data_IF_872196867635
#
_entry.id   IF_872196867635
#
_cell.length_a   1.000
_cell.length_b   1.000
_cell.length_c   1.000
_cell.angle_alpha   90.00
_cell.angle_beta   90.00
_cell.angle_gamma   90.00
#
_symmetry.space_group_name_H-M   'P 1'
#
loop_
_entity.id
_entity.type
_entity.pdbx_description
1 polymer ?
#
# COMPACT_ATOMS: atom_id res chain seq x y z
N UNK A 1 39.58 7.65 72.31
CA UNK A 1 38.25 7.41 73.35
C UNK A 1 37.47 7.36 71.78
N UNK A 2 36.96 6.10 71.51
CA UNK A 2 36.48 5.01 70.61
C UNK A 2 35.12 5.97 69.84
N UNK A 3 34.73 5.41 68.56
CA UNK A 3 33.44 4.79 68.59
C UNK A 3 33.78 3.02 67.97
N UNK A 4 33.00 2.64 68.72
CA UNK A 4 33.29 0.90 68.49
C UNK A 4 32.29 -0.04 67.86
N UNK A 5 32.14 -0.22 66.96
CA UNK A 5 31.96 -1.79 66.71
C UNK A 5 30.21 -1.60 66.57
N UNK A 6 29.80 -2.93 65.55
CA UNK A 6 30.40 -4.00 64.61
C UNK A 6 29.88 -4.16 63.23
N UNK A 7 30.76 -4.79 62.43
CA UNK A 7 30.99 -5.99 61.78
C UNK A 7 29.79 -6.72 60.68
N UNK A 8 30.62 -6.50 59.23
CA UNK A 8 29.67 -6.95 58.11
C UNK A 8 30.38 -8.73 58.59
N UNK A 9 28.96 -9.89 58.01
CA UNK A 9 30.01 -10.08 56.53
C UNK A 9 28.78 -10.50 55.64
N UNK A 10 29.31 -10.42 54.22
CA UNK A 10 27.95 -11.38 53.12
C UNK A 10 27.83 -12.65 53.51
N UNK A 11 26.88 -13.11 52.00
CA UNK A 11 26.60 -14.20 51.26
C UNK A 11 27.07 -13.61 49.89
N UNK A 12 27.64 -13.92 48.83
CA UNK A 12 27.57 -15.32 48.20
C UNK A 12 26.33 -15.32 47.07
N UNK A 13 27.00 -15.31 45.55
CA UNK A 13 26.95 -15.98 44.29
C UNK A 13 25.40 -16.90 44.36
N UNK A 14 24.80 -16.67 42.89
CA UNK A 14 24.53 -17.53 42.02
C UNK A 14 24.69 -16.95 40.75
N UNK A 15 25.92 -17.60 39.70
CA UNK A 15 25.95 -17.41 38.60
C UNK A 15 24.92 -18.09 37.76
N UNK A 16 24.77 -17.83 36.64
CA UNK A 16 24.53 -19.18 35.41
C UNK A 16 24.01 -18.04 34.30
N UNK A 17 24.61 -17.64 33.38
CA UNK A 17 24.76 -18.19 31.85
C UNK A 17 24.02 -18.76 31.26
N UNK A 18 23.14 -18.27 29.88
CA UNK A 18 24.25 -18.04 28.65
C UNK A 18 23.31 -18.32 27.84
N UNK A 19 24.11 -17.61 26.52
CA UNK A 19 23.29 -17.62 25.35
C UNK A 19 22.16 -17.60 24.74
N UNK A 20 21.60 -16.78 23.85
CA UNK A 20 22.14 -16.62 22.44
C UNK A 20 22.39 -15.70 21.82
N UNK A 21 22.82 -15.40 20.93
CA UNK A 21 23.12 -14.46 19.48
C UNK A 21 22.70 -14.92 18.38
N UNK A 22 21.97 -14.66 17.37
CA UNK A 22 22.45 -14.39 16.17
C UNK A 22 22.90 -12.84 15.64
N UNK A 23 24.11 -12.33 15.40
CA UNK A 23 24.57 -12.85 13.99
C UNK A 23 24.28 -11.95 13.26
N UNK A 24 24.67 -11.64 12.69
CA UNK A 24 24.92 -10.52 11.19
C UNK A 24 23.76 -10.30 10.89
N UNK A 25 23.31 -8.88 9.66
CA UNK A 25 23.57 -8.63 9.16
C UNK A 25 24.05 -7.16 8.58
N UNK A 26 24.91 -6.62 7.90
CA UNK A 26 25.79 -5.24 7.58
C UNK A 26 24.60 -4.71 6.69
N UNK A 27 24.79 -3.52 6.32
CA UNK A 27 24.66 -2.59 4.83
C UNK A 27 23.82 -1.30 5.30
N UNK A 28 24.17 -0.32 5.00
CA UNK A 28 23.47 1.15 4.70
C UNK A 28 22.95 1.68 3.88
N UNK A 29 21.73 2.09 3.38
CA UNK A 29 22.05 3.24 4.08
C UNK A 29 20.59 4.18 4.54
N UNK A 30 20.70 5.53 5.43
CA UNK A 30 19.74 6.53 5.55
C UNK A 30 18.95 6.90 4.28
N UNK A 31 17.74 5.64 3.76
CA UNK A 31 16.99 6.16 3.26
C UNK A 31 15.68 6.40 3.65
N UNK A 32 15.42 8.32 3.37
CA UNK A 32 14.46 8.84 4.24
C UNK A 32 13.08 8.00 3.68
N UNK A 33 12.88 6.97 4.75
CA UNK A 33 11.60 5.74 4.92
C UNK A 33 10.65 6.79 5.98
N UNK A 34 9.79 7.44 4.94
CA UNK A 34 8.37 7.20 5.56
C UNK A 34 7.70 6.27 5.65
N UNK A 35 7.92 6.56 7.05
CA UNK A 35 6.97 5.14 7.73
C UNK A 35 5.89 4.69 7.69
N UNK A 36 5.57 4.08 6.19
CA UNK A 36 4.52 3.58 5.92
C UNK A 36 4.08 2.32 5.91
N UNK A 37 3.12 2.08 6.89
CA UNK A 37 2.61 0.65 7.99
C UNK A 37 1.63 0.07 6.86
N UNK A 38 2.29 -1.64 6.94
CA UNK A 38 1.32 -2.46 6.15
C UNK A 38 0.71 -3.02 6.37
N UNK A 39 -0.76 -3.06 6.33
CA UNK A 39 -1.70 -4.19 6.95
C UNK A 39 -2.41 -4.93 6.30
N UNK A 40 -3.56 -5.69 6.41
CA UNK A 40 -4.43 -6.50 5.08
C UNK A 40 -5.74 -5.93 5.98
N UNK A 41 -6.43 -5.17 4.80
CA UNK A 41 -8.02 -5.54 5.02
C UNK A 41 -8.51 -6.36 5.82
N UNK A 42 -9.30 -5.68 6.63
CA UNK A 42 -10.52 -6.55 6.88
C UNK A 42 -11.91 -6.09 6.37
N UNK A 43 -12.52 -6.74 5.81
CA UNK A 43 -13.93 -6.70 5.59
C UNK A 43 -14.59 -5.72 6.85
N UNK A 44 -14.63 -4.46 6.04
CA UNK A 44 -15.65 -3.52 7.10
C UNK A 44 -17.03 -3.22 6.19
N UNK A 45 -17.72 -2.53 6.57
CA UNK A 45 -18.99 -3.08 5.91
C UNK A 45 -19.09 -1.45 5.58
N UNK A 46 -17.81 -0.30 5.96
CA UNK A 46 -17.85 1.10 5.52
C UNK A 46 -17.19 1.29 4.41
N UNK A 47 -16.38 0.64 3.56
CA UNK A 47 -15.56 0.96 2.76
C UNK A 47 -15.86 0.55 1.28
N UNK A 48 -15.55 1.06 0.30
CA UNK A 48 -15.94 0.82 -1.08
C UNK A 48 -14.81 -0.42 -1.56
N UNK A 49 -15.60 -1.77 -2.28
CA UNK A 49 -14.78 -2.78 -2.88
C UNK A 49 -13.25 -1.94 -3.73
N UNK A 50 -12.46 -2.72 -3.79
CA UNK A 50 -11.19 -2.32 -4.47
C UNK A 50 -11.55 -3.16 -6.41
N UNK A 51 -12.39 -2.36 -7.08
CA UNK A 51 -12.85 -3.07 -8.23
C UNK A 51 -12.25 -2.72 -9.55
N UNK A 52 -11.42 -1.91 -9.31
CA UNK A 52 -10.64 -1.11 -10.67
C UNK A 52 -9.93 -1.33 -11.20
N UNK A 53 -9.06 -2.02 -12.14
CA UNK A 53 -7.85 -2.85 -12.77
C UNK A 53 -6.51 -2.10 -12.08
N UNK A 54 -6.02 -1.13 -12.09
CA UNK A 54 -5.21 -0.15 -11.22
C UNK A 54 -5.03 -1.04 -9.61
N UNK A 55 -6.02 -1.75 -9.07
CA UNK A 55 -5.42 -2.39 -7.85
C UNK A 55 -4.51 -3.24 -8.27
N UNK A 56 -5.05 -3.98 -9.25
CA UNK A 56 -3.64 -5.14 -9.91
C UNK A 56 -2.47 -4.90 -9.90
N UNK A 57 -1.56 -3.43 -10.09
CA UNK A 57 -0.53 -2.85 -9.89
C UNK A 57 -0.30 -2.26 -8.98
N UNK A 58 -0.90 -2.60 -7.64
CA UNK A 58 0.09 -2.72 -6.38
C UNK A 58 0.96 -3.80 -5.91
N UNK A 59 2.25 -3.46 -4.85
CA UNK A 59 3.02 -4.33 -4.78
C UNK A 59 2.87 -5.44 -3.90
N UNK A 60 1.72 -5.06 -3.38
CA UNK A 60 0.99 -6.28 -2.43
C UNK A 60 -0.61 -6.56 -2.89
N UNK A 61 -1.46 -7.66 -2.38
CA UNK A 61 -2.09 -8.36 -2.43
C UNK A 61 -3.43 -7.02 -2.65
N UNK A 62 -4.78 -7.11 -3.52
CA UNK A 62 -5.51 -5.75 -3.47
C UNK A 62 -6.08 -5.63 -2.25
N UNK A 63 -6.04 -6.39 -1.43
CA UNK A 63 -6.52 -5.71 0.27
C UNK A 63 -5.16 -5.51 0.86
N UNK A 64 -4.02 -5.01 0.35
CA UNK A 64 -3.16 -4.21 1.43
C UNK A 64 -3.25 -3.02 1.43
N UNK A 65 -3.63 -2.16 2.13
CA UNK A 65 -3.34 -0.65 3.33
C UNK A 65 -2.06 -0.03 3.22
N UNK A 66 -1.55 0.80 2.38
CA UNK A 66 -0.37 1.54 2.53
C UNK A 66 -1.19 2.84 3.50
N UNK A 67 -0.49 3.11 4.67
CA UNK A 67 -0.48 4.43 5.55
C UNK A 67 0.11 4.85 6.13
N UNK A 68 0.55 5.73 6.48
CA UNK A 68 1.72 6.68 6.81
C UNK A 68 1.40 6.81 8.43
N UNK A 69 2.20 6.48 9.78
CA UNK A 69 2.23 6.77 11.05
C UNK A 69 1.58 8.32 11.20
N UNK A 70 0.83 8.18 12.09
CA UNK A 70 0.04 9.45 12.18
C UNK A 70 -1.04 9.79 10.58
N UNK A 71 -1.22 9.58 10.22
CA UNK A 71 -2.09 9.71 9.05
C UNK A 71 -3.44 9.11 8.99
N UNK A 72 -4.42 9.61 8.36
CA UNK A 72 -5.25 8.48 8.50
C UNK A 72 -5.65 8.15 6.64
N UNK A 73 -4.62 8.77 6.06
CA UNK A 73 -4.28 8.88 4.28
C UNK A 73 -4.23 7.78 4.11
N UNK A 74 -4.89 6.82 3.28
CA UNK A 74 -4.52 5.38 2.34
C UNK A 74 -3.70 5.60 0.95
N UNK A 75 -2.97 5.66 1.32
CA UNK A 75 -2.16 5.50 -0.43
C UNK A 75 -2.39 3.65 -1.23
N UNK A 76 -2.62 4.35 -2.38
CA UNK A 76 -2.00 3.58 -3.78
C UNK A 76 -0.88 3.65 -4.11
N UNK A 77 0.01 2.74 -4.04
CA UNK A 77 1.08 2.75 -4.47
C UNK A 77 1.89 1.79 -5.64
N UNK A 78 2.47 2.16 -6.52
CA UNK A 78 2.68 1.47 -7.94
C UNK A 78 3.66 0.50 -7.18
N UNK A 79 3.71 -0.32 -7.97
CA UNK A 79 4.49 -1.96 -8.27
C UNK A 79 5.46 -1.56 -8.96
N UNK A 80 5.67 -0.79 -9.98
CA UNK A 80 6.87 -0.12 -11.27
C UNK A 80 7.81 0.75 -10.62
N UNK A 81 7.23 1.63 -10.23
CA UNK A 81 7.89 2.94 -9.60
C UNK A 81 7.83 3.04 -8.22
N UNK A 82 8.39 4.09 -7.76
CA UNK A 82 8.49 4.67 -6.34
C UNK A 82 7.11 5.41 -6.07
N UNK A 83 6.58 5.70 -7.51
CA UNK A 83 5.33 6.52 -6.97
C UNK A 83 4.08 6.30 -5.85
N UNK A 84 3.54 7.06 -5.30
CA UNK A 84 2.48 6.92 -4.64
C UNK A 84 1.14 8.13 -4.43
N UNK A 85 -0.25 7.54 -4.53
CA UNK A 85 -1.15 8.29 -5.17
C UNK A 85 -2.52 7.86 -3.57
N UNK A 86 -2.94 9.04 -3.33
CA UNK A 86 -3.69 8.95 -2.35
C UNK A 86 -4.82 8.40 -2.80
N UNK A 87 -5.54 7.76 -1.74
CA UNK A 87 -7.09 6.72 -2.53
C UNK A 87 -8.02 7.75 -2.71
N UNK A 88 -8.47 8.79 -1.55
CA UNK A 88 -9.83 9.45 -1.79
C UNK A 88 -9.63 10.14 -2.76
N UNK A 89 -8.71 10.62 -3.90
CA UNK A 89 -9.12 11.27 -5.07
C UNK A 89 -9.38 10.62 -5.93
N UNK A 90 -9.63 9.32 -6.20
CA UNK A 90 -10.25 8.24 -6.93
C UNK A 90 -9.30 7.41 -7.66
N UNK A 91 -9.41 7.61 -8.89
CA UNK A 91 -8.20 6.28 -9.44
C UNK A 91 -8.26 6.68 -10.58
N UNK A 92 -8.26 7.55 -11.30
CA UNK A 92 -8.62 8.33 -12.49
C UNK A 92 -6.78 8.91 -12.58
N UNK A 93 -6.31 9.39 -11.49
CA UNK A 93 -4.95 9.80 -11.82
C UNK A 93 -3.63 8.79 -11.84
N UNK A 94 -4.41 7.70 -11.25
CA UNK A 94 -3.38 5.99 -11.06
C UNK A 94 -3.58 5.55 -12.24
N UNK A 95 -4.55 5.54 -13.38
CA UNK A 95 -4.73 5.23 -14.90
C UNK A 95 -3.87 5.67 -15.09
N UNK A 96 -3.97 6.76 -15.33
CA UNK A 96 -3.14 7.80 -16.16
C UNK A 96 -1.52 8.21 -15.89
N UNK A 97 -1.08 7.78 -14.94
CA UNK A 97 0.40 7.63 -14.44
C UNK A 97 0.05 5.88 -14.61
N UNK A 98 -0.63 4.48 -14.89
CA UNK A 98 -0.11 3.85 -15.36
C UNK A 98 0.09 3.41 -17.07
N UNK A 99 -0.44 4.53 -17.71
CA UNK A 99 -0.84 4.84 -18.98
C UNK A 99 0.56 5.37 -19.36
N UNK A 100 0.77 6.62 -18.95
CA UNK A 100 2.10 7.31 -19.30
C UNK A 100 3.18 6.80 -19.24
N UNK A 101 3.42 6.45 -18.00
CA UNK A 101 4.62 6.16 -17.40
C UNK A 101 4.97 4.83 -17.50
N UNK A 102 4.13 3.46 -17.63
CA UNK A 102 4.34 2.31 -17.90
C UNK A 102 3.81 1.60 -19.06
N UNK A 103 3.07 2.00 -19.70
CA UNK A 103 2.26 1.86 -20.57
C UNK A 103 1.31 0.53 -20.48
N UNK A 104 0.95 0.71 -19.55
CA UNK A 104 -0.21 0.11 -19.08
C UNK A 104 -1.70 0.68 -18.97
N UNK A 105 -2.41 -0.15 -19.92
CA UNK A 105 -3.99 0.23 -20.23
C UNK A 105 -5.15 -0.39 -19.88
N UNK A 106 -6.39 -0.10 -19.06
CA UNK A 106 -7.19 -0.84 -19.10
C UNK A 106 -8.05 -1.13 -20.35
N UNK A 107 -8.06 -2.63 -20.89
CA UNK A 107 -8.71 -2.72 -21.92
C UNK A 107 -9.50 -3.02 -22.29
N UNK A 108 -10.46 -3.42 -20.64
CA UNK A 108 -11.54 -3.23 -20.77
C UNK A 108 -12.29 -2.33 -20.75
N UNK A 109 -12.19 -1.25 -20.07
CA UNK A 109 -12.40 0.36 -20.53
C UNK A 109 -12.46 0.48 -21.81
N UNK A 110 -11.33 0.86 -23.00
CA UNK A 110 -11.40 0.50 -24.02
C UNK A 110 -12.04 0.16 -25.22
N UNK A 111 -12.78 -1.76 -24.54
CA UNK A 111 -13.78 -2.61 -25.26
C UNK A 111 -15.08 -1.50 -24.78
N UNK A 112 -15.36 -1.19 -23.03
CA UNK A 112 -16.77 -0.40 -23.07
C UNK A 112 -16.81 1.28 -24.00
N UNK A 113 -15.70 1.46 -24.10
CA UNK A 113 -15.74 2.75 -24.81
C UNK A 113 -16.39 2.42 -26.51
N UNK A 114 -15.78 1.47 -26.98
CA UNK A 114 -15.90 0.86 -29.09
C UNK A 114 -17.11 0.30 -28.51
N UNK A 115 -17.50 -0.40 -27.64
CA UNK A 115 -19.07 -0.98 -27.60
C UNK A 115 -20.10 0.13 -27.61
N UNK A 116 -19.69 1.11 -27.14
CA UNK A 116 -20.67 2.53 -26.59
C UNK A 116 -20.55 3.21 -27.74
N UNK A 117 -19.34 3.47 -28.42
CA UNK A 117 -19.49 3.73 -29.86
C UNK A 117 -20.06 2.77 -31.14
N UNK A 118 -19.91 2.06 -31.77
CA UNK A 118 -20.76 1.22 -31.81
C UNK A 118 -22.39 1.46 -31.48
N UNK A 119 -22.71 1.32 -30.07
CA UNK A 119 -24.30 1.40 -30.00
C UNK A 119 -25.08 3.01 -30.53
N UNK A 120 -24.44 3.94 -30.14
CA UNK A 120 -24.51 5.23 -30.71
C UNK A 120 -24.54 5.66 -32.50
N UNK A 121 -23.57 4.77 -32.87
CA UNK A 121 -23.67 4.70 -34.44
C UNK A 121 -24.58 4.13 -34.57
N UNK A 122 -25.14 2.98 -34.57
CA UNK A 122 -26.29 2.20 -34.94
C UNK A 122 -27.79 3.01 -34.63
N UNK A 123 -27.37 3.64 -33.70
CA UNK A 123 -28.99 4.14 -33.29
C UNK A 123 -28.55 5.90 -34.00
N UNK A 124 -28.19 5.87 -34.39
CA UNK A 124 -27.66 7.34 -35.10
C UNK A 124 -28.03 6.90 -36.61
N UNK A 125 -28.06 6.15 -37.44
CA UNK A 125 -28.24 5.57 -38.62
C UNK A 125 -29.56 5.06 -38.59
N UNK A 126 -30.17 4.35 -37.57
CA UNK A 126 -31.82 3.96 -37.04
C UNK A 126 -32.47 5.54 -37.36
N UNK A 127 -32.01 6.66 -37.20
CA UNK A 127 -32.60 8.09 -37.01
C UNK A 127 -33.10 8.31 -38.57
N UNK A 128 -31.51 8.35 -39.48
CA UNK A 128 -31.36 8.93 -40.77
C UNK A 128 -32.27 7.86 -41.61
N UNK A 129 -32.59 6.43 -41.32
CA UNK A 129 -33.54 5.68 -42.36
C UNK A 129 -35.05 6.00 -41.92
N UNK A 130 -35.48 6.46 -40.65
CA UNK A 130 -37.02 6.97 -40.40
C UNK A 130 -37.20 8.47 -41.05
N UNK A 131 -36.74 9.08 -41.26
CA UNK A 131 -36.80 10.14 -42.46
C UNK A 131 -36.60 10.53 -43.38
N UNK A 132 -36.52 9.08 -44.35
CA UNK A 132 -36.59 9.17 -45.90
C UNK A 132 -37.77 8.53 -46.53
#
# INVERSE_FOLDING_TARGET
MDPSGASSPPPESSVLSSHDTPDLESFDPVTSSSSTKRYRRKPTEKRRARTSFVWKHMPGPIDTIYQQEGSEAIYWRCKYCPKEYRESGGTAFIAVHLQTVHEIVDSREQQNTLQQLSISTAMARGLETQYK
#
